data_IF_975872521892
#
_entry.id   IF_975872521892
#
_cell.length_a   1.000
_cell.length_b   1.000
_cell.length_c   1.000
_cell.angle_alpha   90.00
_cell.angle_beta   90.00
_cell.angle_gamma   90.00
#
_symmetry.space_group_name_H-M   'P 1'
#
loop_
_entity.id
_entity.type
_entity.pdbx_description
1 polymer ?
#
# COMPACT_ATOMS: atom_id res chain seq x y z
N UNK A 1 13.56 9.09 -29.61
CA UNK A 1 13.07 10.15 -28.33
C UNK A 1 11.68 9.94 -28.67
N UNK A 2 11.35 10.44 -27.21
CA UNK A 2 9.41 9.89 -27.30
C UNK A 2 8.92 11.54 -27.80
N UNK A 3 7.99 11.57 -28.44
CA UNK A 3 7.34 12.41 -28.63
C UNK A 3 6.29 12.81 -28.16
N UNK A 4 5.50 14.45 -27.82
CA UNK A 4 4.71 14.86 -26.66
C UNK A 4 3.32 13.96 -27.17
N UNK A 5 3.19 13.54 -28.24
CA UNK A 5 1.63 12.55 -28.42
C UNK A 5 2.15 11.23 -27.65
N UNK A 6 3.46 10.58 -27.69
CA UNK A 6 3.58 9.69 -27.52
C UNK A 6 3.27 9.57 -25.48
N UNK A 7 3.94 10.56 -25.09
CA UNK A 7 4.09 11.03 -23.74
C UNK A 7 2.21 10.84 -23.24
N UNK A 8 1.78 12.00 -24.08
CA UNK A 8 0.23 11.83 -23.77
C UNK A 8 -0.72 10.48 -23.46
N UNK A 9 -0.41 9.59 -24.41
CA UNK A 9 -0.95 8.70 -24.60
C UNK A 9 -0.17 7.65 -23.80
N UNK A 10 0.72 7.86 -23.02
CA UNK A 10 0.87 6.51 -21.99
C UNK A 10 0.62 7.19 -20.43
N UNK A 11 0.66 8.28 -20.68
CA UNK A 11 -0.24 8.95 -19.00
C UNK A 11 -1.71 8.85 -19.16
N UNK A 12 -2.18 8.73 -19.84
CA UNK A 12 -3.88 8.20 -20.07
C UNK A 12 -4.33 6.73 -20.01
N UNK A 13 -3.21 6.19 -20.08
CA UNK A 13 -2.53 4.85 -19.71
C UNK A 13 -2.97 3.88 -18.00
N UNK A 14 -2.31 5.12 -17.13
CA UNK A 14 -2.42 4.97 -15.78
C UNK A 14 -3.25 4.79 -15.52
N UNK A 15 -3.38 3.18 -14.72
CA UNK A 15 -4.36 2.93 -13.54
C UNK A 15 -5.04 4.60 -12.59
N UNK A 16 -6.36 4.83 -12.31
CA UNK A 16 -6.76 5.51 -11.44
C UNK A 16 -6.70 4.87 -9.95
N UNK A 17 -5.87 5.55 -9.00
CA UNK A 17 -5.66 5.41 -7.98
C UNK A 17 -7.33 5.02 -7.02
N UNK A 18 -7.27 3.47 -6.65
CA UNK A 18 -8.33 3.23 -5.36
C UNK A 18 -8.75 4.28 -4.64
N UNK A 19 -9.92 4.69 -4.80
CA UNK A 19 -10.58 6.04 -3.88
C UNK A 19 -10.09 5.87 -2.09
N UNK A 20 -10.00 4.54 -1.80
CA UNK A 20 -9.74 4.45 -0.30
C UNK A 20 -7.88 5.13 -0.18
N UNK A 21 -7.14 4.24 -1.10
CA UNK A 21 -6.00 5.12 -1.22
C UNK A 21 -6.01 6.49 -1.26
N UNK A 22 -6.44 7.31 -1.77
CA UNK A 22 -7.03 8.45 -2.25
C UNK A 22 -7.14 9.21 -0.24
N UNK A 23 -8.52 8.56 0.03
CA UNK A 23 -8.67 9.00 1.51
C UNK A 23 -8.02 9.06 2.67
N UNK A 24 -6.92 7.47 2.43
CA UNK A 24 -6.09 7.33 3.52
C UNK A 24 -4.88 8.23 3.41
N UNK A 25 -4.53 8.93 2.49
CA UNK A 25 -3.63 9.92 2.18
C UNK A 25 -3.69 10.98 3.02
N UNK A 26 -4.94 11.92 2.51
CA UNK A 26 -5.73 12.77 2.83
C UNK A 26 -5.65 12.88 4.25
N UNK A 27 -6.41 11.68 5.03
CA UNK A 27 -6.49 11.20 6.71
C UNK A 27 -5.07 11.39 7.10
N UNK A 28 -4.09 10.76 6.96
CA UNK A 28 -2.73 11.09 7.26
C UNK A 28 -1.89 12.27 7.28
N UNK A 29 -2.55 13.18 6.28
CA UNK A 29 -2.17 14.67 6.80
C UNK A 29 -2.50 15.09 7.56
N UNK A 30 -4.28 14.64 7.91
CA UNK A 30 -4.94 15.84 8.93
C UNK A 30 -4.41 15.40 10.42
N UNK A 31 -4.03 15.85 11.09
CA UNK A 31 -3.03 15.86 12.74
C UNK A 31 -4.91 15.80 13.71
N UNK A 32 -5.95 16.15 13.06
CA UNK A 32 -6.82 15.83 13.99
C UNK A 32 -7.76 14.24 13.73
N UNK A 33 -7.53 13.24 12.78
CA UNK A 33 -8.03 12.24 12.61
C UNK A 33 -7.25 11.44 14.05
N UNK A 34 -8.02 10.73 14.22
CA UNK A 34 -6.97 9.57 15.13
C UNK A 34 -7.05 8.28 14.76
N UNK A 35 -6.16 7.17 14.89
CA UNK A 35 -5.21 6.34 14.72
C UNK A 35 -6.65 5.11 14.07
N UNK A 36 -7.41 5.07 15.35
CA UNK A 36 -8.57 4.17 15.07
C UNK A 36 -9.66 4.58 14.42
N UNK A 37 -9.77 5.86 13.32
CA UNK A 37 -10.48 6.12 12.45
C UNK A 37 -10.10 5.24 10.69
N UNK A 38 -8.15 5.62 11.01
CA UNK A 38 -7.93 5.24 9.39
C UNK A 38 -7.79 3.41 9.77
N UNK A 39 -7.89 3.05 10.80
CA UNK A 39 -8.45 1.22 11.14
C UNK A 39 -9.45 0.83 10.42
N UNK A 40 -10.56 1.86 10.76
CA UNK A 40 -12.04 2.02 10.05
C UNK A 40 -12.36 1.77 8.64
N UNK A 41 -11.35 2.69 7.54
CA UNK A 41 -11.76 2.97 6.45
C UNK A 41 -10.40 1.66 6.06
N UNK A 42 -9.47 1.05 6.68
CA UNK A 42 -9.02 -0.18 5.99
C UNK A 42 -9.75 -1.61 6.05
N UNK A 43 -10.49 -1.25 6.87
CA UNK A 43 -11.27 -2.68 7.98
C UNK A 43 -12.09 -3.41 6.72
N UNK A 44 -12.89 -2.18 5.84
CA UNK A 44 -13.50 -2.65 4.92
C UNK A 44 -13.06 -3.20 3.09
N UNK A 45 -11.52 -3.71 3.22
CA UNK A 45 -11.05 -4.50 2.59
C UNK A 45 -10.53 -5.58 3.23
N UNK A 46 -10.77 -6.97 3.25
CA UNK A 46 -10.61 -7.95 3.52
C UNK A 46 -9.32 -8.31 2.88
N UNK A 47 -9.10 -8.33 1.95
CA UNK A 47 -7.69 -8.57 1.31
C UNK A 47 -6.22 -7.87 1.58
N UNK A 48 -6.69 -6.57 2.19
CA UNK A 48 -6.11 -5.58 2.79
C UNK A 48 -5.27 -6.23 4.16
N UNK A 49 -6.26 -6.09 4.82
CA UNK A 49 -6.58 -6.63 5.98
C UNK A 49 -5.95 -8.06 6.58
N UNK A 50 -5.63 -9.08 5.42
CA UNK A 50 -5.16 -10.16 5.71
C UNK A 50 -4.15 -10.33 5.28
N UNK A 51 -3.08 -9.08 4.22
CA UNK A 51 -1.86 -8.65 4.33
C UNK A 51 -1.38 -8.13 5.48
N UNK A 52 -1.89 -7.31 6.10
CA UNK A 52 -1.67 -6.46 7.63
C UNK A 52 -1.42 -7.64 8.37
N UNK A 53 -2.40 -8.27 8.50
CA UNK A 53 -2.21 -9.68 9.27
C UNK A 53 -0.89 -10.60 9.46
N UNK A 54 -1.03 -11.21 8.63
CA UNK A 54 -0.09 -11.80 8.15
C UNK A 54 1.59 -11.31 8.04
N UNK A 55 1.58 -9.58 7.36
CA UNK A 55 2.84 -9.33 7.71
C UNK A 55 2.88 -9.63 9.61
N UNK A 56 2.00 -8.83 10.46
CA UNK A 56 2.47 -8.17 11.42
C UNK A 56 2.53 -9.83 11.86
N UNK A 57 1.87 -11.09 11.68
CA UNK A 57 2.22 -12.18 12.31
C UNK A 57 3.36 -13.13 11.43
N UNK A 58 4.36 -12.46 10.77
CA UNK A 58 5.86 -12.83 10.08
C UNK A 58 6.98 -12.69 11.17
N UNK A 59 7.70 -13.64 10.59
CA UNK A 59 8.98 -14.35 11.83
C UNK A 59 9.54 -13.00 11.47
N UNK A 60 9.68 -12.12 10.84
CA UNK A 60 10.38 -10.73 10.99
C UNK A 60 10.35 -9.87 11.88
N UNK A 61 8.86 -9.96 12.54
CA UNK A 61 8.11 -9.53 13.67
C UNK A 61 8.34 -10.42 15.14
N UNK A 62 8.51 -11.47 15.07
CA UNK A 62 8.92 -12.80 16.16
C UNK A 62 7.68 -12.41 17.51
N UNK A 63 6.66 -12.45 17.14
CA UNK A 63 5.45 -12.21 17.78
C UNK A 63 5.26 -13.22 18.76
N UNK A 64 5.10 -13.71 20.18
CA UNK A 64 5.28 -14.53 20.76
C UNK A 64 4.02 -15.30 20.98
N UNK A 65 2.48 -14.85 20.11
CA UNK A 65 0.92 -14.36 19.98
C UNK A 65 0.95 -13.81 18.75
N UNK A 66 -0.36 -14.44 17.68
CA UNK A 66 -0.75 -14.19 16.92
C UNK A 66 -1.19 -13.19 17.12
N UNK A 67 -1.38 -11.80 16.32
CA UNK A 67 -2.17 -10.48 15.97
C UNK A 67 -3.50 -11.06 14.99
N UNK A 68 -4.60 -10.77 15.53
CA UNK A 68 -6.13 -10.68 14.99
C UNK A 68 -6.57 -10.13 14.81
N UNK A 69 -6.47 -8.92 14.75
CA UNK A 69 -7.34 -7.65 14.69
C UNK A 69 -6.45 -6.62 14.19
N UNK A 70 -7.12 -5.59 13.04
CA UNK A 70 -6.01 -4.40 12.38
C UNK A 70 -6.51 -3.58 13.89
N UNK A 71 -6.68 -3.18 14.69
CA UNK A 71 -6.63 -2.08 15.72
C UNK A 71 -5.36 -3.12 16.49
N UNK A 72 -5.54 -4.06 16.94
CA UNK A 72 -4.16 -4.58 18.05
C UNK A 72 -3.01 -4.75 16.48
N UNK A 73 -3.19 -5.13 15.63
CA UNK A 73 -1.83 -4.83 14.78
C UNK A 73 -1.31 -3.40 14.59
N UNK A 74 -2.17 -2.07 14.47
CA UNK A 74 -2.06 -0.98 14.66
C UNK A 74 -1.19 -0.56 15.75
N UNK A 75 -1.87 -0.51 16.85
CA UNK A 75 -1.21 -1.09 18.13
C UNK A 75 0.46 -1.51 18.19
N UNK A 76 0.73 -2.39 17.64
CA UNK A 76 1.54 -3.01 17.39
C UNK A 76 2.74 -2.22 16.67
N UNK A 77 2.27 -2.37 15.50
CA UNK A 77 3.52 -1.50 14.62
C UNK A 77 3.22 -0.03 13.96
N UNK A 78 2.51 0.85 14.55
CA UNK A 78 1.94 1.94 14.41
C UNK A 78 1.41 2.53 13.50
N UNK A 79 0.61 3.29 13.20
CA UNK A 79 -0.31 4.17 12.55
C UNK A 79 0.27 4.36 11.07
N UNK A 80 1.83 4.96 10.91
CA UNK A 80 2.78 5.32 9.93
C UNK A 80 2.97 3.49 9.33
N UNK A 81 3.61 2.83 9.49
CA UNK A 81 3.56 1.55 9.13
C UNK A 81 2.53 0.71 8.79
N UNK A 82 1.58 1.22 9.65
CA UNK A 82 0.00 -0.08 9.08
C UNK A 82 -0.17 1.19 7.47
N UNK A 83 -0.39 2.17 7.77
CA UNK A 83 -0.43 3.03 6.22
C UNK A 83 0.25 2.49 4.91
N UNK A 84 1.92 3.00 5.59
CA UNK A 84 2.45 2.61 4.43
C UNK A 84 2.59 1.00 4.04
N UNK A 85 2.15 -0.61 4.53
CA UNK A 85 2.04 -1.00 4.21
C UNK A 85 0.50 -1.81 3.02
N UNK A 86 -0.61 -0.54 3.90
CA UNK A 86 -1.67 -0.53 3.21
C UNK A 86 -1.42 -0.02 1.51
N UNK A 87 -0.63 1.10 1.94
CA UNK A 87 -0.07 2.02 0.40
C UNK A 87 0.61 0.73 -0.52
N UNK A 88 1.74 0.34 0.28
CA UNK A 88 2.40 -0.69 -0.18
C UNK A 88 1.80 -1.70 -1.10
N UNK A 89 0.57 -2.25 -0.60
CA UNK A 89 -0.17 -3.27 -0.84
C UNK A 89 -1.26 -2.93 -1.89
N UNK A 90 -1.51 -2.13 -2.07
CA UNK A 90 -2.19 -1.43 -3.27
C UNK A 90 -1.59 -1.05 -4.53
N UNK A 91 -0.38 -0.33 -4.29
CA UNK A 91 0.40 0.15 -5.15
C UNK A 91 1.35 -0.89 -5.68
N UNK A 92 1.38 -1.97 -5.21
CA UNK A 92 2.37 -3.53 -5.76
C UNK A 92 1.37 -3.97 -6.82
N UNK A 93 0.28 -3.48 -7.58
CA UNK A 93 -0.27 -4.14 -8.79
C UNK A 93 0.31 -3.19 -9.58
N UNK A 94 0.88 -1.93 -9.65
CA UNK A 94 1.45 -1.16 -10.60
C UNK A 94 2.56 -1.39 -11.03
N UNK A 95 3.78 -1.71 -9.77
CA UNK A 95 5.07 -2.37 -10.17
C UNK A 95 4.95 -3.57 -10.38
N UNK A 96 3.84 -4.77 -10.78
CA UNK A 96 3.91 -5.42 -11.27
C UNK A 96 4.20 -5.88 -12.67
N UNK A 97 4.03 -4.91 -13.40
CA UNK A 97 4.52 -5.14 -15.12
C UNK A 97 6.35 -4.93 -15.46
N UNK A 98 6.30 -5.51 -16.59
CA UNK A 98 7.67 -4.82 -17.54
C UNK A 98 7.99 -3.43 -17.12
N UNK A 99 9.09 -3.30 -16.94
CA UNK A 99 9.51 -1.74 -16.92
C UNK A 99 10.84 -1.41 -17.92
N UNK A 100 10.56 -1.70 -19.04
CA UNK A 100 11.38 -1.49 -20.12
C UNK A 100 12.40 -0.59 -20.19
N UNK A 101 11.51 0.88 -19.80
CA UNK A 101 12.35 2.15 -19.57
C UNK A 101 13.30 1.99 -18.59
N UNK A 102 13.07 0.73 -17.61
CA UNK A 102 14.13 1.03 -16.70
C UNK A 102 15.49 0.00 -16.86
N UNK A 103 15.23 -0.93 -17.84
CA UNK A 103 16.08 -2.24 -17.98
C UNK A 103 15.71 -2.95 -16.85
N UNK A 104 14.71 -3.29 -16.10
CA UNK A 104 13.92 -3.92 -15.03
C UNK A 104 13.38 -5.24 -15.67
N UNK A 105 13.44 -6.11 -15.31
CA UNK A 105 12.48 -8.00 -15.59
C UNK A 105 11.28 -7.62 -14.69
N UNK A 106 10.20 -7.98 -15.07
CA UNK A 106 8.80 -7.80 -14.42
C UNK A 106 9.42 -8.13 -12.67
N UNK A 107 8.67 -7.51 -12.24
CA UNK A 107 8.44 -7.04 -10.67
C UNK A 107 9.80 -6.85 -10.11
N UNK A 108 11.08 -6.50 -10.77
CA UNK A 108 12.11 -6.68 -9.88
C UNK A 108 12.27 -4.87 -9.72
N UNK A 109 11.31 -3.75 -10.32
CA UNK A 109 10.98 -2.59 -9.89
C UNK A 109 10.59 -2.77 -8.15
N UNK A 110 9.29 -3.59 -8.03
CA UNK A 110 8.60 -3.62 -6.57
C UNK A 110 9.78 -4.55 -5.79
N UNK A 111 10.33 -5.11 -5.96
CA UNK A 111 11.80 -6.16 -5.10
C UNK A 111 12.81 -4.83 -4.64
N UNK A 112 13.10 -3.90 -5.24
CA UNK A 112 13.83 -2.92 -5.16
C UNK A 112 13.15 -1.29 -4.39
N UNK A 113 11.78 -1.69 -4.38
CA UNK A 113 11.35 -0.46 -3.71
C UNK A 113 11.59 0.31 -2.28
#
# INVERSE_FOLDING_TARGET
>A
MISLEELKNKVEEIPPLPDLVVRLLEMCRDTSIAPRDIVEVIRHDPAITMKVLRLCNSTYYGLPRKVTSLQEAMMFIGTDALVNFVLAGYLSGYYAGDNKGYGLEKGQLWRNA
#
